data_IF_385769453644
#
_entry.id   IF_385769453644
#
_cell.length_a   1.000
_cell.length_b   1.000
_cell.length_c   1.000
_cell.angle_alpha   90.00
_cell.angle_beta   90.00
_cell.angle_gamma   90.00
#
_symmetry.space_group_name_H-M   'P 1'
#
loop_
_entity.id
_entity.type
_entity.pdbx_description
1 polymer ?
#
# COMPACT_ATOMS: atom_id res chain seq x y z
N UNK A 1 -27.53 5.99 -9.36
CA UNK A 1 -27.14 5.49 -8.17
C UNK A 1 -26.30 6.58 -7.62
N UNK A 2 -26.51 6.65 -5.99
CA UNK A 2 -25.70 7.43 -4.82
C UNK A 2 -24.48 6.98 -4.84
N UNK A 3 -23.33 7.40 -5.32
CA UNK A 3 -21.83 7.07 -5.17
C UNK A 3 -21.59 6.34 -3.83
N UNK A 4 -21.63 6.73 -2.76
CA UNK A 4 -21.83 6.23 -1.39
C UNK A 4 -22.85 5.02 -1.07
N UNK A 5 -23.51 4.71 -1.51
CA UNK A 5 -24.36 3.47 -2.16
C UNK A 5 -24.05 2.40 -2.90
N UNK A 6 -23.31 2.74 -4.07
CA UNK A 6 -22.57 2.13 -4.64
C UNK A 6 -21.13 1.28 -4.19
N UNK A 7 -20.81 2.33 -3.78
CA UNK A 7 -19.18 1.76 -2.75
C UNK A 7 -20.03 0.62 -1.51
N UNK A 8 -20.66 1.03 -1.01
CA UNK A 8 -21.13 0.31 0.41
C UNK A 8 -21.60 -1.25 -0.35
N UNK A 9 -22.50 -1.17 -1.48
CA UNK A 9 -23.01 -2.39 -2.06
C UNK A 9 -21.66 -3.29 -2.41
N UNK A 10 -20.87 -2.26 -3.06
CA UNK A 10 -19.76 -3.21 -4.21
C UNK A 10 -18.54 -4.14 -3.14
N UNK A 11 -18.39 -3.22 -1.57
CA UNK A 11 -17.41 -3.39 -0.64
C UNK A 11 -18.25 -5.08 0.22
N UNK A 12 -19.72 -5.60 0.32
CA UNK A 12 -20.65 -6.21 0.78
C UNK A 12 -20.41 -7.12 -0.13
N UNK A 13 -20.89 -6.89 -1.31
CA UNK A 13 -20.52 -8.06 -2.29
C UNK A 13 -19.25 -8.56 -2.65
N UNK A 14 -18.68 -7.73 -2.24
CA UNK A 14 -17.20 -8.38 -2.60
C UNK A 14 -16.49 -9.41 -0.92
N UNK A 15 -17.00 -9.23 -0.30
CA UNK A 15 -16.77 -9.48 1.21
C UNK A 15 -16.17 -8.93 1.94
N UNK A 16 -15.63 -7.68 1.71
CA UNK A 16 -14.32 -6.91 1.88
C UNK A 16 -14.27 -7.07 3.26
N UNK A 17 -14.04 -6.56 4.52
CA UNK A 17 -13.79 -6.06 5.54
C UNK A 17 -13.46 -4.65 5.68
N UNK A 18 -14.40 -3.81 6.20
CA UNK A 18 -14.65 -2.29 6.23
C UNK A 18 -15.38 -1.68 7.12
N UNK A 19 -14.59 -0.62 7.74
CA UNK A 19 -15.11 0.68 8.74
C UNK A 19 -15.70 1.57 8.11
N UNK A 20 -16.90 1.98 8.63
CA UNK A 20 -17.66 3.53 8.14
C UNK A 20 -17.57 4.46 8.99
N UNK A 21 -16.66 5.04 9.32
CA UNK A 21 -16.08 5.90 10.33
C UNK A 21 -16.80 6.89 10.53
N UNK A 22 -17.54 7.27 8.94
CA UNK A 22 -18.44 8.94 8.45
C UNK A 22 -19.18 7.83 7.06
N UNK A 23 -20.53 8.77 7.23
CA UNK A 23 -20.93 8.33 5.98
C UNK A 23 -21.00 8.17 4.47
N UNK A 24 -19.66 9.27 4.37
CA UNK A 24 -18.99 9.00 3.05
C UNK A 24 -17.66 8.72 3.35
N UNK A 25 -17.26 7.97 4.49
CA UNK A 25 -15.49 7.68 4.26
C UNK A 25 -15.70 6.11 4.52
N UNK A 26 -14.93 5.32 3.52
CA UNK A 26 -15.01 3.81 3.89
C UNK A 26 -13.07 3.27 4.00
N UNK A 27 -13.15 2.65 5.36
CA UNK A 27 -11.66 2.72 5.76
C UNK A 27 -11.77 1.01 5.61
N UNK A 28 -11.31 0.33 4.50
CA UNK A 28 -11.07 -0.53 3.59
C UNK A 28 -10.30 -1.70 3.90
N UNK A 29 -10.01 -2.77 4.01
CA UNK A 29 -8.74 -4.04 4.43
C UNK A 29 -8.09 -4.97 3.28
N UNK A 30 -7.58 -4.40 2.92
CA UNK A 30 -7.48 -5.09 1.25
C UNK A 30 -6.01 -6.19 1.87
N UNK A 31 -6.44 -7.43 1.83
CA UNK A 31 -5.19 -9.03 1.90
C UNK A 31 -4.54 -8.87 0.89
N UNK A 32 -3.52 -8.64 1.09
CA UNK A 32 -2.18 -9.03 0.41
C UNK A 32 -1.30 -9.79 0.71
N UNK A 33 -0.20 -10.48 0.01
CA UNK A 33 0.55 -11.61 0.02
C UNK A 33 1.78 -11.01 0.56
N UNK A 34 2.52 -10.15 -0.26
CA UNK A 34 3.55 -9.39 0.83
C UNK A 34 3.53 -8.75 1.98
N UNK A 35 2.85 -7.51 1.68
CA UNK A 35 1.85 -6.77 3.26
C UNK A 35 0.77 -7.61 3.16
N UNK A 36 0.82 -8.06 4.21
CA UNK A 36 -0.57 -8.71 5.55
C UNK A 36 -1.65 -8.27 5.15
N UNK A 37 -1.88 -6.50 5.03
CA UNK A 37 -2.93 -5.83 5.10
C UNK A 37 -2.44 -4.86 4.32
N UNK A 38 -3.09 -4.12 2.89
CA UNK A 38 -3.49 -2.91 2.66
C UNK A 38 -4.53 -1.92 3.37
N UNK A 39 -4.63 -1.14 3.99
CA UNK A 39 -5.71 -0.52 4.92
C UNK A 39 -5.46 0.74 3.74
N UNK A 40 -7.28 1.37 3.07
CA UNK A 40 -7.36 2.20 2.06
C UNK A 40 -8.51 2.75 2.47
N UNK A 41 -8.32 3.94 2.44
CA UNK A 41 -9.47 4.73 2.46
C UNK A 41 -9.73 5.28 0.91
N UNK A 42 -11.39 4.90 1.38
CA UNK A 42 -12.49 5.49 -0.18
C UNK A 42 -13.29 6.79 0.60
N UNK A 43 -12.85 8.08 0.46
CA UNK A 43 -13.66 9.26 0.74
C UNK A 43 -14.30 9.92 -0.42
N UNK A 44 -15.88 10.05 -0.11
CA UNK A 44 -16.32 10.79 -1.54
C UNK A 44 -16.77 12.11 -0.77
N UNK A 45 -15.94 12.93 -1.35
CA UNK A 45 -15.99 14.71 -1.33
C UNK A 45 -17.25 14.83 -2.32
N UNK A 46 -17.05 15.74 -1.91
CA UNK A 46 -18.16 17.43 -2.90
C UNK A 46 -17.96 16.96 -4.70
N UNK A 47 -17.25 16.60 -4.93
CA UNK A 47 -16.75 16.78 -6.32
C UNK A 47 -15.97 15.05 -7.35
N UNK A 48 -15.33 14.60 -5.97
CA UNK A 48 -14.39 13.13 -6.53
C UNK A 48 -14.70 12.10 -5.58
N UNK A 49 -14.37 10.66 -5.67
CA UNK A 49 -13.77 10.23 -4.79
C UNK A 49 -12.41 9.90 -4.59
N UNK A 50 -12.00 10.51 -3.53
CA UNK A 50 -10.43 10.27 -2.82
C UNK A 50 -9.79 9.03 -2.65
N UNK A 51 -8.91 8.25 -2.93
CA UNK A 51 -8.60 7.02 -2.24
C UNK A 51 -7.08 7.19 -1.85
N UNK A 52 -6.90 6.80 -0.81
CA UNK A 52 -5.76 6.41 -0.72
C UNK A 52 -4.93 5.87 0.44
N UNK A 53 -4.18 4.81 0.41
CA UNK A 53 -3.44 3.94 1.12
C UNK A 53 -2.10 3.89 1.48
N UNK A 54 -1.97 3.78 3.12
CA UNK A 54 -0.42 3.97 3.42
C UNK A 54 0.40 3.03 2.65
N UNK A 55 1.73 2.92 1.93
CA UNK A 55 2.42 2.08 1.57
C UNK A 55 3.39 1.56 2.84
N UNK A 56 4.37 2.89 2.71
CA UNK A 56 5.38 2.01 4.09
C UNK A 56 5.64 3.94 4.38
N UNK A 57 6.35 3.89 5.56
CA UNK A 57 7.30 5.29 5.96
C UNK A 57 8.23 5.25 5.51
N UNK A 58 8.78 6.91 5.30
CA UNK A 58 9.59 7.37 5.17
C UNK A 58 11.03 6.10 4.70
N UNK A 59 11.84 6.03 3.81
CA UNK A 59 12.98 5.53 4.14
C UNK A 59 13.85 5.49 4.73
N UNK A 60 14.72 5.21 5.28
CA UNK A 60 16.12 5.08 6.23
C UNK A 60 16.91 5.94 5.47
N UNK A 61 17.36 5.22 4.20
CA UNK A 61 18.59 5.46 3.39
C UNK A 61 18.40 5.60 2.09
N UNK A 62 19.15 5.87 1.22
CA UNK A 62 18.93 5.77 -0.39
C UNK A 62 17.58 6.62 -1.01
N UNK A 63 17.72 7.53 -0.39
CA UNK A 63 16.01 8.53 -0.70
C UNK A 63 16.05 8.79 -2.37
N UNK A 64 17.03 9.39 -2.89
CA UNK A 64 16.66 9.66 -4.03
C UNK A 64 16.52 8.58 -5.02
N UNK A 65 17.31 6.91 -4.73
CA UNK A 65 16.67 5.90 -5.25
C UNK A 65 15.76 5.25 -5.12
N UNK A 66 15.34 5.38 -3.72
CA UNK A 66 13.98 4.81 -3.61
C UNK A 66 12.74 5.58 -4.26
N UNK A 67 12.76 6.73 -4.05
CA UNK A 67 11.62 7.80 -4.61
C UNK A 67 11.97 7.61 -6.53
N UNK A 68 12.92 7.68 -6.65
CA UNK A 68 13.14 7.33 -8.59
C UNK A 68 12.57 6.16 -8.52
N UNK A 69 12.35 5.15 -8.01
CA UNK A 69 12.14 4.10 -8.18
C UNK A 69 10.48 3.58 -8.02
N UNK A 70 10.00 4.05 -7.08
CA UNK A 70 8.56 5.07 -7.20
C UNK A 70 8.00 5.95 -8.36
N UNK A 71 8.53 6.74 -8.44
CA UNK A 71 8.10 7.90 -9.33
C UNK A 71 8.01 6.95 -11.04
N UNK A 72 9.44 6.16 -11.17
CA UNK A 72 8.72 5.44 -12.95
C UNK A 72 8.04 4.62 -12.39
N UNK A 73 7.42 3.74 -11.57
CA UNK A 73 5.70 3.35 -11.75
C UNK A 73 4.60 3.81 -12.05
N UNK A 74 4.89 5.41 -11.83
CA UNK A 74 3.88 6.00 -11.80
C UNK A 74 2.93 5.84 -13.41
N UNK A 75 3.94 6.18 -13.94
CA UNK A 75 3.94 6.82 -15.45
C UNK A 75 2.85 5.17 -16.20
N UNK A 76 3.01 3.95 -15.45
CA UNK A 76 2.02 2.92 -15.91
C UNK A 76 0.61 2.41 -15.29
N UNK A 77 0.71 3.69 -14.01
CA UNK A 77 -0.57 2.85 -13.16
C UNK A 77 -1.83 3.58 -13.49
N UNK A 78 -2.75 2.70 -13.19
CA UNK A 78 -4.63 3.24 -12.97
C UNK A 78 -4.94 3.52 -11.92
N UNK A 79 -5.51 4.89 -11.95
CA UNK A 79 -6.79 5.18 -10.71
C UNK A 79 -5.52 5.90 -9.31
N UNK A 80 -4.53 5.44 -9.32
CA UNK A 80 -3.56 5.72 -7.78
C UNK A 80 -2.14 5.97 -8.33
N UNK A 81 -1.63 6.87 -7.65
CA UNK A 81 -0.06 7.12 -8.00
C UNK A 81 0.93 6.93 -6.59
N UNK A 82 2.27 6.93 -6.73
CA UNK A 82 2.87 6.91 -5.63
C UNK A 82 2.68 8.28 -5.49
N UNK A 83 2.88 8.66 -4.06
CA UNK A 83 2.53 10.22 -3.29
C UNK A 83 3.28 10.35 -2.45
N UNK A 84 3.94 11.06 -1.68
CA UNK A 84 4.63 11.67 0.06
C UNK A 84 3.59 12.58 0.59
N UNK A 85 3.82 12.00 1.79
CA UNK A 85 2.86 13.01 2.79
C UNK A 85 4.28 13.90 3.23
N UNK A 86 3.76 14.99 4.29
CA UNK A 86 4.89 16.18 4.50
C UNK A 86 6.11 15.39 5.73
N UNK A 87 6.13 14.55 6.09
CA UNK A 87 7.23 13.55 6.94
C UNK A 87 7.98 12.66 5.65
N UNK A 88 7.68 12.86 4.87
CA UNK A 88 8.16 12.26 3.63
C UNK A 88 7.52 10.17 3.14
N UNK A 89 6.41 10.30 4.22
CA UNK A 89 6.15 8.28 4.09
C UNK A 89 5.20 8.16 2.54
N UNK A 90 5.26 7.55 2.06
CA UNK A 90 4.15 7.12 1.09
C UNK A 90 3.23 6.61 0.89
N UNK A 91 2.64 7.23 0.39
CA UNK A 91 0.88 6.50 -0.36
C UNK A 91 0.61 6.40 -1.24
N UNK A 92 -0.46 5.55 -1.86
CA UNK A 92 -0.96 5.43 -3.18
C UNK A 92 -2.30 6.38 -3.30
N UNK A 93 -2.30 7.55 -4.30
CA UNK A 93 -3.37 8.17 -3.79
C UNK A 93 -3.91 8.25 -4.91
N UNK A 94 -5.61 8.39 -5.26
CA UNK A 94 -5.71 8.70 -6.42
C UNK A 94 -7.68 9.95 -6.32
N UNK A 95 -7.71 9.88 -6.95
CA UNK A 95 -9.00 10.94 -7.38
C UNK A 95 -9.58 10.44 -8.56
N UNK A 96 -11.20 10.54 -8.39
CA UNK A 96 -12.03 9.78 -9.69
C UNK A 96 -13.35 10.51 -9.24
N UNK A 97 -13.82 10.94 -11.05
CA UNK A 97 -14.98 11.65 -11.24
C UNK A 97 -16.18 11.28 -10.02
N UNK A 98 -16.97 11.44 -9.63
CA UNK A 98 -18.18 10.95 -9.16
C UNK A 98 -19.26 10.29 -10.13
N UNK A 99 -18.70 10.39 -11.29
CA UNK A 99 -19.68 9.96 -12.27
C UNK A 99 -19.21 8.75 -12.65
N UNK A 100 -18.03 8.28 -12.51
CA UNK A 100 -17.23 7.15 -13.11
C UNK A 100 -17.50 6.21 -12.00
N UNK A 101 -18.15 6.37 -10.81
CA UNK A 101 -18.43 4.97 -9.90
C UNK A 101 -19.44 4.49 -10.24
N UNK A 102 -18.68 3.37 -10.73
CA UNK A 102 -19.57 1.86 -10.32
C UNK A 102 -19.33 0.91 -9.60
N UNK A 103 -19.63 -0.58 -9.70
CA UNK A 103 -19.26 -1.31 -9.56
C UNK A 103 -17.67 -2.30 -9.88
N UNK A 104 -18.09 -2.40 -11.12
CA UNK A 104 -16.16 -2.71 -11.55
C UNK A 104 -15.23 -1.37 -11.50
N UNK A 105 -15.73 -0.18 -11.46
CA UNK A 105 -14.59 0.80 -11.10
C UNK A 105 -14.12 1.13 -9.93
N UNK A 106 -14.99 0.46 -8.99
CA UNK A 106 -14.42 0.26 -7.47
C UNK A 106 -13.66 -0.70 -7.24
N UNK A 107 -13.81 -1.81 -8.10
CA UNK A 107 -13.53 -3.00 -7.66
C UNK A 107 -11.76 -3.13 -8.62
N UNK A 108 -12.05 -2.33 -10.10
CA UNK A 108 -10.26 -1.78 -10.35
C UNK A 108 -9.79 -1.50 -9.89
N UNK A 109 -10.35 -0.18 -9.06
CA UNK A 109 -9.21 0.74 -8.43
C UNK A 109 -8.87 -0.34 -7.30
N UNK A 110 -9.39 -0.84 -6.31
CA UNK A 110 -9.23 -1.72 -5.02
C UNK A 110 -7.85 -2.54 -5.67
N UNK A 111 -8.27 -3.65 -6.93
CA UNK A 111 -7.34 -4.41 -7.22
C UNK A 111 -5.98 -3.56 -7.85
N UNK A 112 -5.94 -2.98 -8.20
CA UNK A 112 -4.65 -1.70 -8.53
C UNK A 112 -4.49 -1.20 -7.00
N UNK A 113 -5.25 -0.42 -6.18
CA UNK A 113 -3.79 -0.74 -4.70
C UNK A 113 -3.27 -1.93 -4.39
N UNK A 114 -4.43 -2.54 -4.15
CA UNK A 114 -3.53 -4.02 -3.71
C UNK A 114 -2.23 -4.69 -4.51
N UNK A 115 -2.52 -4.21 -5.94
CA UNK A 115 -1.43 -5.10 -6.38
C UNK A 115 -0.42 -3.92 -7.11
N UNK A 116 -0.45 -2.85 -6.89
CA UNK A 116 0.93 -2.07 -6.40
C UNK A 116 1.09 -1.87 -4.88
N UNK A 117 0.81 -1.69 -4.78
CA UNK A 117 1.19 -2.27 -3.29
C UNK A 117 2.26 -3.47 -3.05
N UNK A 118 1.18 -4.70 -3.28
CA UNK A 118 1.96 -5.91 -2.91
C UNK A 118 3.30 -6.23 -3.78
N UNK A 119 3.14 -6.03 -5.41
CA UNK A 119 4.52 -5.67 -6.13
C UNK A 119 5.68 -5.40 -6.26
N UNK A 120 5.20 -3.84 -5.39
CA UNK A 120 6.43 -3.43 -5.10
C UNK A 120 7.09 -3.15 -3.89
N UNK A 121 6.24 -3.45 -2.97
CA UNK A 121 7.02 -3.23 -1.26
C UNK A 121 8.38 -4.18 -1.05
N UNK A 122 8.58 -5.19 -1.12
CA UNK A 122 9.67 -6.01 -1.12
C UNK A 122 10.84 -5.23 -1.46
N UNK A 123 10.69 -4.47 -3.06
CA UNK A 123 11.58 -4.10 -3.89
C UNK A 123 12.03 -2.66 -3.39
N UNK A 124 10.28 -1.78 -2.87
CA UNK A 124 10.84 -0.60 -2.11
C UNK A 124 11.95 -0.65 -1.07
N UNK A 125 11.19 -1.73 0.19
CA UNK A 125 12.19 -2.02 1.23
C UNK A 125 13.65 -2.42 1.21
N UNK A 126 14.01 -2.89 0.04
CA UNK A 126 15.25 -3.34 -0.58
C UNK A 126 16.29 -2.09 -0.27
N UNK A 127 15.37 -1.29 -1.05
CA UNK A 127 15.95 0.30 -1.52
C UNK A 127 16.33 0.91 -0.06
N UNK A 128 15.50 1.19 0.46
CA UNK A 128 15.42 2.55 1.77
C UNK A 128 15.20 1.69 3.16
N UNK A 129 15.36 0.61 2.99
CA UNK A 129 15.74 0.06 4.27
C UNK A 129 16.38 -1.38 4.20
N UNK A 130 17.63 -1.19 3.76
CA UNK A 130 18.38 -2.40 3.76
C UNK A 130 18.91 -2.91 5.43
N UNK A 131 19.42 -2.01 5.62
CA UNK A 131 20.26 -1.64 7.02
C UNK A 131 19.48 -2.16 8.16
N UNK A 132 18.02 -1.48 8.30
CA UNK A 132 17.08 -1.70 9.55
C UNK A 132 16.69 -2.99 9.17
N UNK A 133 16.38 -3.56 8.22
CA UNK A 133 16.04 -4.79 7.95
C UNK A 133 17.23 -6.23 8.26
N UNK A 134 18.44 -5.75 8.23
CA UNK A 134 19.71 -6.52 8.70
C UNK A 134 19.99 -6.45 9.95
N UNK A 135 19.54 -5.26 10.26
CA UNK A 135 19.95 -5.59 12.27
C UNK A 135 18.56 -5.77 13.08
N UNK A 136 17.18 -5.82 12.52
CA UNK A 136 16.10 -6.65 12.80
C UNK A 136 16.71 -8.22 12.66
N UNK A 137 17.08 -8.13 11.54
CA UNK A 137 17.51 -10.18 11.48
C UNK A 137 17.95 -10.69 12.42
N UNK A 138 19.08 -9.64 12.96
CA UNK A 138 20.41 -10.01 13.45
C UNK A 138 19.66 -10.34 15.07
N UNK A 139 18.81 -9.09 15.27
CA UNK A 139 18.37 -9.38 16.88
C UNK A 139 17.44 -10.02 17.25
N UNK A 140 16.55 -10.32 15.77
CA UNK A 140 15.40 -11.94 16.11
C UNK A 140 16.13 -13.01 16.11
N UNK A 141 17.43 -13.25 15.34
CA UNK A 141 18.29 -14.52 15.47
C UNK A 141 18.77 -14.76 16.85
N UNK A 142 19.29 -13.36 17.27
CA UNK A 142 19.70 -14.01 18.57
C UNK A 142 18.92 -13.95 19.97
N UNK A 143 17.72 -13.51 19.52
CA UNK A 143 16.16 -13.85 20.62
C UNK A 143 15.58 -15.17 20.45
N UNK A 144 15.98 -15.30 19.41
CA UNK A 144 15.17 -17.13 18.69
C UNK A 144 13.29 -16.05 18.49
N UNK A 145 13.55 -14.76 18.12
CA UNK A 145 12.08 -14.80 17.09
C UNK A 145 12.27 -14.73 16.07
N UNK A 146 11.12 -14.97 15.76
CA UNK A 146 10.20 -15.56 14.25
C UNK A 146 10.92 -14.64 13.35
N UNK A 147 11.50 -15.77 12.55
CA UNK A 147 11.90 -14.34 10.56
C UNK A 147 11.03 -14.53 9.61
N UNK A 148 9.60 -15.01 9.94
CA UNK A 148 9.06 -15.47 8.82
C UNK A 148 8.50 -14.61 8.13
N UNK A 149 8.16 -13.06 8.74
CA UNK A 149 8.22 -12.00 7.45
C UNK A 149 9.71 -11.02 7.20
N UNK A 150 10.88 -11.92 7.57
CA UNK A 150 11.68 -11.16 7.18
C UNK A 150 12.34 -11.92 5.96
N UNK A 151 12.14 -13.74 5.90
CA UNK A 151 11.98 -14.57 4.56
C UNK A 151 12.59 -13.97 3.45
N UNK A 152 11.76 -12.86 3.13
CA UNK A 152 11.80 -12.32 1.83
C UNK A 152 12.46 -11.81 1.21
N UNK A 153 13.87 -11.34 2.65
CA UNK A 153 14.70 -10.28 2.60
C UNK A 153 15.84 -10.70 2.29
N UNK A 154 16.09 -12.49 2.82
CA UNK A 154 17.26 -13.04 3.32
C UNK A 154 18.29 -12.99 2.46
N UNK A 155 17.98 -12.86 0.86
CA UNK A 155 19.03 -12.83 -0.01
C UNK A 155 20.30 -11.61 0.09
N UNK A 156 19.68 -10.57 1.47
CA UNK A 156 20.58 -9.53 1.66
C UNK A 156 20.66 -9.57 3.16
N UNK A 157 19.68 -9.97 3.62
CA UNK A 157 19.29 -9.69 5.56
C UNK A 157 19.97 -10.71 5.98
N UNK A 158 20.39 -12.11 5.96
CA UNK A 158 20.75 -13.00 6.10
C UNK A 158 21.87 -12.53 6.47
N UNK A 159 22.71 -12.71 7.63
CA UNK A 159 24.80 -12.92 7.91
C UNK A 159 24.99 -13.95 7.09
N UNK A 160 24.86 -14.73 6.65
CA UNK A 160 25.48 -15.87 5.43
C UNK A 160 25.29 -15.52 3.76
N UNK A 161 24.56 -14.04 3.92
CA UNK A 161 24.35 -13.68 2.37
C UNK A 161 25.11 -12.40 2.12
N UNK A 162 25.65 -11.94 3.39
CA UNK A 162 26.07 -10.52 3.11
C UNK A 162 27.46 -10.47 3.16
N UNK A 163 27.98 -9.95 2.00
CA UNK A 163 29.38 -9.50 1.45
C UNK A 163 30.45 -8.67 2.83
#
# INVERSE_FOLDING_TARGET
>A
MNPVETIRQTLRDAELEFDEPRADAFFVKLPGKRKLATMTWLIVGDHSLHVEAFFCRRPDENHAEFYRFLLEKNGRMYGVSFALDDVGDVHLVGRLSLASISPDEIDRLLGCVLTYSDENFDKALERGFKTSIQREWDWRVKRGESLANLRAFASFADPANRD
#
